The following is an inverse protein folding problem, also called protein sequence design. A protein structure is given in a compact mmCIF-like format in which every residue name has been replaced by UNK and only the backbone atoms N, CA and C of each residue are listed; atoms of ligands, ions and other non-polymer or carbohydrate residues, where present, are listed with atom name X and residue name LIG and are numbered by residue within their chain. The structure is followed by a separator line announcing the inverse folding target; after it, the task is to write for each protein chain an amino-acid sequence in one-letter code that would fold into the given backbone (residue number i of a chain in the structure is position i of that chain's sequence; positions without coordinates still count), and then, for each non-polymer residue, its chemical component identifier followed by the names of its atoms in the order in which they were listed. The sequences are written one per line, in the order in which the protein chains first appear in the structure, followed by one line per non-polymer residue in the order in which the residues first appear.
data_IF_986685020825
#
_entry.id   IF_986685020825
#
_cell.length_a   1.000
_cell.length_b   1.000
_cell.length_c   1.000
_cell.angle_alpha   90.00
_cell.angle_beta   90.00
_cell.angle_gamma   90.00
#
_symmetry.space_group_name_H-M   'P 1'
#
loop_
_entity.id
_entity.type
_entity.pdbx_description
1 polymer ?
#
# COMPACT_ATOMS: atom_id res chain seq x y z
N UNK A 1 -2.05 20.50 7.85
CA UNK A 1 -1.84 21.49 9.05
C UNK A 1 -0.70 22.42 8.56
N UNK A 2 -1.11 24.00 8.80
CA UNK A 2 0.22 24.66 8.40
C UNK A 2 0.67 25.01 9.91
N UNK A 3 2.09 25.11 9.82
CA UNK A 3 3.18 24.94 10.96
C UNK A 3 2.81 26.53 11.94
N UNK A 4 2.22 26.24 12.76
CA UNK A 4 2.39 27.42 13.84
C UNK A 4 3.19 28.50 13.83
N UNK A 5 2.92 29.10 13.25
CA UNK A 5 3.77 30.81 13.02
C UNK A 5 3.83 31.57 14.09
N UNK A 6 5.21 31.65 14.27
CA UNK A 6 5.67 32.16 15.75
C UNK A 6 6.19 33.76 14.82
N UNK A 7 5.55 34.78 15.20
CA UNK A 7 5.65 36.12 15.37
C UNK A 7 6.50 36.39 14.13
N UNK A 8 6.66 37.98 14.03
CA UNK A 8 7.03 39.07 13.26
C UNK A 8 9.00 38.25 13.13
N UNK A 9 9.70 37.71 14.03
CA UNK A 9 10.77 37.39 13.70
C UNK A 9 11.11 36.23 12.85
N UNK A 10 12.73 36.85 12.11
CA UNK A 10 13.05 35.90 11.32
C UNK A 10 13.48 34.46 11.76
N UNK A 11 13.26 33.33 11.54
CA UNK A 11 13.90 31.68 11.93
C UNK A 11 14.91 31.59 11.54
N UNK A 12 16.05 31.50 12.45
CA UNK A 12 17.17 31.29 12.77
C UNK A 12 17.25 29.92 11.10
N UNK A 13 18.34 30.01 10.44
CA UNK A 13 18.47 29.20 9.12
C UNK A 13 18.95 27.63 9.58
N UNK A 14 18.25 26.85 9.57
CA UNK A 14 18.53 25.82 10.38
C UNK A 14 19.70 25.03 9.26
N UNK A 15 20.73 24.61 9.68
CA UNK A 15 21.40 23.70 8.87
C UNK A 15 21.80 21.96 9.94
N UNK A 16 20.92 21.54 9.19
CA UNK A 16 21.78 19.82 10.03
C UNK A 16 22.24 19.51 9.85
N UNK A 17 23.12 18.80 11.31
CA UNK A 17 24.67 18.18 10.97
C UNK A 17 24.55 16.71 9.89
N UNK A 18 25.63 16.39 9.88
CA UNK A 18 25.81 15.28 9.02
C UNK A 18 25.59 14.10 8.88
N UNK A 19 25.22 14.01 10.79
CA UNK A 19 24.76 12.77 11.43
C UNK A 19 22.80 12.55 11.19
N UNK A 20 22.26 14.04 11.70
CA UNK A 20 20.97 14.35 11.24
C UNK A 20 20.27 13.78 9.94
N UNK A 21 21.20 14.70 8.93
CA UNK A 21 21.35 14.48 7.48
C UNK A 21 20.92 12.91 6.71
N UNK A 22 22.24 12.71 7.38
CA UNK A 22 22.41 10.84 7.08
C UNK A 22 21.04 9.62 7.76
N UNK A 23 20.74 10.58 9.13
CA UNK A 23 20.00 9.55 9.49
C UNK A 23 18.36 9.90 8.29
N UNK A 24 18.10 11.39 8.67
CA UNK A 24 17.20 11.32 7.19
C UNK A 24 17.08 11.14 6.22
N UNK A 25 18.14 10.92 5.65
CA UNK A 25 18.55 10.15 4.01
C UNK A 25 18.53 8.95 4.23
N UNK A 26 18.85 8.11 4.86
CA UNK A 26 18.96 6.30 5.49
C UNK A 26 17.37 6.42 5.63
N UNK A 27 16.27 7.04 5.95
CA UNK A 27 14.80 6.87 6.80
C UNK A 27 14.05 7.23 5.44
N UNK A 28 14.73 8.27 4.59
CA UNK A 28 13.91 8.62 3.51
C UNK A 28 14.22 7.45 2.23
N UNK A 29 15.45 6.60 2.19
CA UNK A 29 15.60 5.73 0.96
C UNK A 29 14.92 4.38 1.10
N UNK A 30 14.84 4.00 3.11
CA UNK A 30 13.80 3.29 3.44
C UNK A 30 12.45 3.13 3.16
N UNK A 31 11.51 4.16 2.99
CA UNK A 31 10.15 4.35 2.75
C UNK A 31 10.39 4.19 1.12
N UNK A 32 11.01 4.81 0.15
CA UNK A 32 11.42 4.71 -1.03
C UNK A 32 11.63 3.31 -1.48
N UNK A 33 12.31 2.61 -0.63
CA UNK A 33 12.64 0.80 -0.90
C UNK A 33 11.12 0.23 -0.14
N UNK A 34 10.34 0.38 0.72
CA UNK A 34 9.08 0.28 0.85
C UNK A 34 7.98 0.46 0.17
N UNK A 35 7.84 1.64 -0.61
CA UNK A 35 7.08 2.19 -1.65
C UNK A 35 7.13 0.77 -2.57
N UNK A 36 8.77 0.78 -3.24
CA UNK A 36 8.31 0.07 -4.39
C UNK A 36 8.34 -1.39 -4.50
N UNK A 37 8.59 -2.22 -2.81
CA UNK A 37 8.37 -3.48 -2.45
C UNK A 37 7.16 -3.40 -2.52
N UNK A 38 6.24 -2.76 -1.45
CA UNK A 38 4.82 -2.43 -1.53
C UNK A 38 3.89 -2.87 -2.78
N UNK A 39 4.19 -2.06 -3.82
CA UNK A 39 3.97 -2.11 -5.06
C UNK A 39 4.20 -3.49 -5.81
N UNK A 40 5.36 -4.11 -5.76
CA UNK A 40 5.68 -5.26 -6.15
C UNK A 40 4.45 -6.66 -5.55
N UNK A 41 4.26 -6.14 -4.19
CA UNK A 41 3.55 -7.33 -3.33
C UNK A 41 2.33 -7.05 -4.22
N UNK A 42 1.37 -6.05 -4.52
CA UNK A 42 0.28 -5.76 -4.65
C UNK A 42 0.03 -6.14 -6.33
N UNK A 43 0.68 -6.03 -6.82
CA UNK A 43 0.88 -6.65 -7.96
C UNK A 43 1.01 -7.88 -8.18
N UNK A 44 2.25 -8.89 -7.50
CA UNK A 44 1.97 -9.89 -7.49
C UNK A 44 0.21 -10.61 -6.75
N UNK A 45 -0.32 -10.19 -6.45
CA UNK A 45 -1.22 -10.44 -5.21
C UNK A 45 -2.35 -10.56 -7.06
N UNK A 46 -2.41 -9.16 -7.39
CA UNK A 46 -3.12 -9.21 -8.05
C UNK A 46 -3.25 -9.89 -9.91
N UNK A 47 -1.96 -10.37 -9.90
CA UNK A 47 -1.76 -11.17 -11.14
C UNK A 47 -1.89 -12.69 -10.40
N UNK A 48 -1.74 -13.05 -9.23
CA UNK A 48 -2.77 -14.54 -8.70
C UNK A 48 -4.11 -14.16 -9.23
N UNK A 49 -5.07 -13.09 -8.29
CA UNK A 49 -6.46 -13.36 -8.37
C UNK A 49 -6.97 -13.03 -10.20
N UNK A 50 -5.74 -12.57 -11.84
CA UNK A 50 -5.92 -12.50 -12.13
C UNK A 50 -5.85 -14.29 -13.00
N UNK A 51 -5.09 -15.11 -12.26
CA UNK A 51 -4.85 -15.75 -13.09
C UNK A 51 -6.19 -16.96 -12.69
N UNK A 52 -6.58 -16.86 -11.20
CA UNK A 52 -7.55 -17.67 -10.47
C UNK A 52 -8.76 -16.46 -10.42
N UNK A 53 -9.81 -16.56 -11.96
CA UNK A 53 -10.99 -15.81 -11.34
C UNK A 53 -12.09 -16.44 -10.47
N UNK A 54 -12.00 -17.43 -9.75
CA UNK A 54 -13.05 -18.02 -8.79
C UNK A 54 -12.26 -18.14 -7.29
N UNK A 55 -11.09 -17.64 -7.11
CA UNK A 55 -10.42 -17.25 -6.05
C UNK A 55 -10.71 -15.81 -5.47
N UNK A 56 -12.07 -15.70 -4.60
CA UNK A 56 -12.43 -15.11 -4.05
C UNK A 56 -11.32 -14.00 -2.68
N UNK A 57 -11.64 -12.86 -3.08
CA UNK A 57 -10.76 -12.01 -2.58
C UNK A 57 -10.82 -11.78 -0.88
N UNK A 58 -11.97 -12.26 -0.51
CA UNK A 58 -11.78 -12.64 1.04
C UNK A 58 -11.04 -14.08 1.50
N UNK A 59 -10.86 -15.00 0.60
CA UNK A 59 -9.75 -15.86 0.79
C UNK A 59 -8.46 -15.25 1.22
N UNK A 60 -8.09 -14.58 -0.09
CA UNK A 60 -6.60 -13.92 0.02
C UNK A 60 -6.54 -13.54 1.14
N UNK A 61 -7.73 -12.25 1.49
CA UNK A 61 -7.46 -11.62 2.63
C UNK A 61 -7.42 -12.05 4.26
N UNK A 62 -8.22 -13.35 3.87
CA UNK A 62 -8.11 -14.42 5.10
C UNK A 62 -6.49 -15.28 5.21
N UNK A 63 -5.53 -15.12 4.50
CA UNK A 63 -4.20 -15.53 4.53
C UNK A 63 -3.38 -14.76 5.32
N UNK A 64 -2.59 -15.37 6.51
CA UNK A 64 -1.91 -14.62 7.45
C UNK A 64 -0.86 -13.77 7.08
N UNK A 65 0.09 -14.07 5.91
CA UNK A 65 0.87 -13.45 5.22
C UNK A 65 0.26 -11.72 4.44
N UNK A 66 -0.85 -12.25 4.66
CA UNK A 66 -1.80 -10.64 3.44
C UNK A 66 -1.98 -9.63 4.24
N UNK A 67 -1.49 -8.22 4.23
CA UNK A 67 -1.64 -7.25 5.35
C UNK A 67 -2.80 -6.72 5.16
N UNK A 68 -3.61 -6.86 3.86
CA UNK A 68 -4.79 -6.03 3.49
C UNK A 68 -5.93 -6.61 3.74
N UNK A 69 -6.85 -6.02 4.05
CA UNK A 69 -8.52 -6.73 4.09
C UNK A 69 -9.09 -6.36 2.55
N UNK A 70 -10.20 -7.49 2.51
CA UNK A 70 -11.02 -7.60 1.16
C UNK A 70 -11.14 -6.21 0.99
N UNK A 71 -11.45 -5.71 1.33
CA UNK A 71 -11.39 -3.87 0.76
C UNK A 71 -10.94 -3.46 -0.38
N UNK A 72 -9.95 -3.24 0.44
CA UNK A 72 -8.18 -3.17 0.17
C UNK A 72 -7.74 -4.08 -1.01
N UNK A 73 -7.59 -5.17 -1.32
CA UNK A 73 -7.62 -5.96 -2.04
C UNK A 73 -8.32 -5.49 -3.68
N UNK A 74 -9.79 -5.39 -3.06
CA UNK A 74 -10.26 -4.96 -3.90
C UNK A 74 -10.37 -3.71 -4.75
N UNK A 75 -9.64 -2.49 -4.01
CA UNK A 75 -8.72 -1.48 -4.46
C UNK A 75 -7.91 -1.56 -5.52
N UNK A 76 -6.77 -2.56 -4.66
CA UNK A 76 -5.79 -3.24 -5.65
C UNK A 76 -5.72 -3.90 -7.12
N UNK A 77 -7.00 -4.43 -6.78
CA UNK A 77 -7.69 -5.15 -8.27
C UNK A 77 -7.85 -4.33 -9.34
N UNK A 78 -8.62 -3.43 -8.93
CA UNK A 78 -9.02 -1.42 -9.84
C UNK A 78 -7.61 -1.49 -10.22
N UNK A 79 -6.79 -1.03 -9.86
CA UNK A 79 -5.26 -0.34 -9.30
C UNK A 79 -4.74 -1.54 -10.59
N UNK A 80 -5.02 -2.62 -10.76
CA UNK A 80 -3.96 -3.61 -11.67
C UNK A 80 -4.95 -4.45 -12.98
N UNK A 81 -6.23 -3.99 -12.98
CA UNK A 81 -7.02 -4.39 -13.64
C UNK A 81 -7.01 -5.99 -13.96
N UNK A 82 -7.34 -5.94 -12.53
CA UNK A 82 -8.12 -7.79 -12.29
C UNK A 82 -9.29 -7.84 -12.54
N UNK A 83 -9.91 -8.83 -13.56
CA UNK A 83 -11.46 -8.55 -14.12
C UNK A 83 -12.53 -8.80 -13.38
N UNK A 84 -13.45 -7.79 -13.11
CA UNK A 84 -14.86 -8.12 -12.31
C UNK A 84 -15.03 -9.76 -12.43
N UNK A 85 -15.17 -9.99 -11.16
CA UNK A 85 -15.55 -11.71 -11.12
C UNK A 85 -16.95 -11.81 -11.27
N UNK A 86 -17.73 -12.91 -11.72
CA UNK A 86 -18.89 -12.93 -11.41
C UNK A 86 -19.92 -13.08 -10.04
N UNK A 87 -20.28 -12.92 -9.93
CA UNK A 87 -20.92 -12.94 -8.62
C UNK A 87 -21.33 -14.49 -8.33
N UNK A 88 -20.85 -15.10 -7.21
CA UNK A 88 -20.58 -16.67 -6.97
C UNK A 88 -21.52 -17.49 -7.68
N UNK A 89 -21.01 -17.93 -9.13
CA UNK A 89 -21.52 -19.32 -9.07
C UNK A 89 -21.84 -20.22 -8.36
N UNK A 90 -22.04 -19.60 -7.09
CA UNK A 90 -22.25 -20.30 -5.88
C UNK A 90 -23.76 -21.40 -6.02
N UNK A 91 -24.21 -22.34 -6.84
CA UNK A 91 -25.46 -23.31 -6.76
C UNK A 91 -25.74 -22.91 -5.21
N UNK A 92 -26.88 -22.49 -5.01
CA UNK A 92 -28.08 -22.71 -3.60
C UNK A 92 -27.64 -24.29 -3.02
N UNK A 93 -27.19 -23.90 -2.01
CA UNK A 93 -27.12 -25.38 -1.21
C UNK A 93 -28.65 -26.00 -0.81
N UNK A 94 -29.11 -27.27 -2.13
CA UNK A 94 -30.04 -27.91 -1.75
C UNK A 94 -30.40 -28.28 -0.05
#
# INVERSE_FOLDING_TARGET
MPKPYFGKQPLPEYKPSDTVRNALKAWQDALELEEKTRHAARKALADELKADLDLPYAAVAAHSIVPWTEATLRIIGGEYNVPPRQPNKAKPKE
#
